data_IF_588640195316
#
_entry.id   IF_588640195316
#
_cell.length_a   1.000
_cell.length_b   1.000
_cell.length_c   1.000
_cell.angle_alpha   90.00
_cell.angle_beta   90.00
_cell.angle_gamma   90.00
#
_symmetry.space_group_name_H-M   'P 1'
#
loop_
_entity.id
_entity.type
_entity.pdbx_description
1 polymer ?
#
# COMPACT_ATOMS: atom_id res chain seq x y z
N UNK A 1 58.61 -69.00 -26.38
CA UNK A 1 57.46 -68.71 -26.41
C UNK A 1 57.32 -67.86 -25.31
N UNK A 2 57.64 -66.81 -24.75
CA UNK A 2 57.59 -65.84 -23.35
C UNK A 2 57.94 -63.94 -23.76
N UNK A 3 58.36 -63.78 -24.57
CA UNK A 3 58.83 -62.22 -25.20
C UNK A 3 58.11 -61.32 -25.67
N UNK A 4 57.18 -62.36 -26.47
CA UNK A 4 56.33 -61.34 -27.46
C UNK A 4 54.96 -60.97 -26.89
N UNK A 5 54.72 -62.15 -25.67
CA UNK A 5 53.20 -61.83 -24.81
C UNK A 5 53.60 -60.28 -23.74
N UNK A 6 54.88 -60.58 -22.83
CA UNK A 6 55.27 -59.55 -22.44
C UNK A 6 54.85 -57.99 -23.09
N UNK A 7 55.48 -57.96 -24.30
CA UNK A 7 55.37 -56.51 -25.22
C UNK A 7 53.92 -56.16 -25.54
N UNK A 8 52.89 -56.83 -26.15
CA UNK A 8 52.09 -56.77 -26.38
C UNK A 8 50.95 -56.50 -24.93
N UNK A 9 51.35 -57.13 -23.27
CA UNK A 9 50.57 -56.55 -22.64
C UNK A 9 51.23 -55.42 -22.02
N UNK A 10 52.13 -55.20 -22.43
CA UNK A 10 52.78 -53.40 -21.55
C UNK A 10 51.94 -52.49 -22.79
N UNK A 11 51.88 -53.08 -24.06
CA UNK A 11 51.49 -52.02 -25.30
C UNK A 11 50.20 -51.90 -24.74
N UNK A 12 48.98 -52.86 -23.94
CA UNK A 12 47.94 -52.74 -23.49
C UNK A 12 47.64 -52.02 -22.37
N UNK A 13 48.62 -52.16 -21.62
CA UNK A 13 48.52 -51.32 -20.07
C UNK A 13 48.94 -50.01 -20.37
N UNK A 14 49.50 -49.42 -21.33
CA UNK A 14 49.94 -48.23 -21.92
C UNK A 14 49.08 -47.77 -22.77
N UNK A 15 48.66 -48.29 -22.96
CA UNK A 15 46.75 -47.57 -23.92
C UNK A 15 45.97 -47.49 -22.93
N UNK A 16 45.45 -48.46 -21.91
CA UNK A 16 44.42 -48.16 -20.50
C UNK A 16 45.22 -47.36 -20.18
N UNK A 17 46.43 -46.85 -19.63
CA UNK A 17 46.86 -46.08 -18.76
C UNK A 17 46.35 -44.77 -19.42
N UNK A 18 46.57 -44.34 -20.97
CA UNK A 18 46.42 -43.27 -22.01
C UNK A 18 45.37 -42.89 -21.51
N UNK A 19 44.20 -44.12 -22.12
CA UNK A 19 42.93 -43.63 -22.20
C UNK A 19 42.26 -43.27 -20.62
N UNK A 20 42.84 -43.65 -19.72
CA UNK A 20 42.29 -43.10 -18.08
C UNK A 20 42.91 -41.76 -18.15
N UNK A 21 43.79 -41.05 -18.65
CA UNK A 21 44.52 -39.96 -17.88
C UNK A 21 43.30 -39.24 -19.41
N UNK A 22 43.27 -39.57 -20.29
CA UNK A 22 42.18 -38.64 -21.14
C UNK A 22 40.99 -38.74 -20.76
N UNK A 23 40.32 -40.06 -20.04
CA UNK A 23 39.26 -39.67 -19.22
C UNK A 23 38.82 -38.83 -17.80
N UNK A 24 40.01 -39.24 -17.25
CA UNK A 24 39.82 -37.95 -16.07
C UNK A 24 40.25 -36.70 -16.70
N UNK A 25 40.98 -36.22 -17.45
CA UNK A 25 40.77 -34.58 -17.88
C UNK A 25 39.63 -34.34 -18.66
N UNK A 26 38.95 -35.12 -19.32
CA UNK A 26 37.37 -34.96 -19.81
C UNK A 26 36.48 -34.54 -18.86
N UNK A 27 36.38 -35.90 -17.93
CA UNK A 27 35.71 -35.89 -16.57
C UNK A 27 36.06 -33.82 -15.80
N UNK A 28 37.33 -34.09 -15.25
CA UNK A 28 38.19 -32.33 -15.30
C UNK A 28 37.38 -31.23 -16.12
N UNK A 29 37.40 -31.26 -17.22
CA UNK A 29 36.32 -30.51 -18.37
C UNK A 29 34.91 -30.32 -18.16
N UNK A 30 34.32 -31.89 -18.26
CA UNK A 30 33.03 -31.73 -17.90
C UNK A 30 32.35 -30.86 -16.40
N UNK A 31 32.85 -31.39 -15.71
CA UNK A 31 32.96 -30.38 -14.25
C UNK A 31 33.20 -29.00 -14.14
N UNK A 32 33.99 -28.92 -14.63
CA UNK A 32 34.56 -27.47 -14.49
C UNK A 32 33.42 -26.77 -15.46
N UNK A 33 33.10 -27.42 -16.48
CA UNK A 33 31.90 -26.43 -17.67
C UNK A 33 30.16 -26.64 -16.78
N UNK A 34 30.13 -27.48 -16.12
CA UNK A 34 29.46 -27.69 -15.16
C UNK A 34 29.23 -26.74 -14.13
N UNK A 35 30.34 -26.43 -13.42
CA UNK A 35 30.66 -25.37 -12.34
C UNK A 35 30.13 -23.81 -13.02
N UNK A 36 30.20 -23.47 -14.33
CA UNK A 36 30.48 -22.62 -15.03
C UNK A 36 28.95 -22.30 -15.19
N UNK A 37 28.38 -23.05 -15.78
CA UNK A 37 27.12 -23.21 -16.33
C UNK A 37 25.68 -23.24 -15.06
N UNK A 38 26.38 -23.69 -14.08
CA UNK A 38 25.48 -23.52 -12.84
C UNK A 38 25.16 -22.09 -12.05
N UNK A 39 26.98 -21.54 -12.02
CA UNK A 39 27.09 -20.22 -11.48
C UNK A 39 26.27 -18.96 -12.15
N UNK A 40 26.52 -19.68 -13.76
CA UNK A 40 25.94 -18.54 -14.82
C UNK A 40 24.28 -18.51 -14.36
N UNK A 41 24.01 -19.89 -14.41
CA UNK A 41 22.14 -20.15 -14.03
C UNK A 41 21.92 -19.38 -12.79
N UNK A 42 22.66 -19.29 -11.77
CA UNK A 42 22.27 -18.58 -10.24
C UNK A 42 22.61 -17.12 -10.62
N UNK A 43 23.52 -16.58 -11.11
CA UNK A 43 23.53 -15.04 -11.53
C UNK A 43 22.64 -14.92 -12.41
N UNK A 44 22.08 -15.40 -13.51
CA UNK A 44 20.57 -15.36 -14.54
C UNK A 44 19.18 -15.23 -13.54
N UNK A 45 19.08 -16.50 -12.77
CA UNK A 45 18.17 -16.20 -11.74
C UNK A 45 18.18 -14.96 -10.57
N UNK A 46 19.31 -14.67 -10.26
CA UNK A 46 19.51 -13.60 -9.47
C UNK A 46 19.38 -12.24 -10.10
N UNK A 47 19.65 -12.52 -10.97
CA UNK A 47 19.25 -10.89 -11.68
C UNK A 47 17.92 -11.08 -12.43
N UNK A 48 16.53 -12.29 -12.82
CA UNK A 48 15.32 -12.57 -12.41
C UNK A 48 14.41 -12.11 -11.50
N UNK A 49 15.00 -12.22 -10.71
CA UNK A 49 14.75 -11.80 -9.20
C UNK A 49 14.76 -10.88 -8.95
N UNK A 50 15.65 -10.18 -8.80
CA UNK A 50 16.58 -8.52 -9.03
C UNK A 50 14.96 -7.82 -9.71
N UNK A 51 14.82 -7.88 -11.01
CA UNK A 51 13.58 -7.09 -11.77
C UNK A 51 12.66 -7.43 -11.84
N UNK A 52 12.20 -9.24 -11.16
CA UNK A 52 10.37 -8.78 -10.63
C UNK A 52 10.70 -8.38 -9.26
N UNK A 53 11.34 -7.67 -8.41
CA UNK A 53 11.68 -6.95 -7.35
C UNK A 53 11.21 -5.57 -7.93
N UNK A 54 11.41 -5.72 -8.92
CA UNK A 54 11.25 -3.79 -9.33
C UNK A 54 9.91 -3.16 -9.66
N UNK A 55 8.63 -4.60 -9.61
CA UNK A 55 7.96 -4.51 -10.25
C UNK A 55 6.87 -4.33 -9.32
N UNK A 56 7.28 -4.36 -7.81
CA UNK A 56 6.16 -4.27 -6.80
C UNK A 56 5.63 -2.65 -7.19
N UNK A 57 4.23 -2.36 -7.64
CA UNK A 57 3.62 -1.07 -7.77
C UNK A 57 3.05 -0.91 -5.97
N UNK A 58 4.12 0.31 -5.24
CA UNK A 58 2.67 0.62 -4.12
C UNK A 58 1.48 1.24 -4.31
N UNK A 59 0.35 0.12 -4.19
CA UNK A 59 -0.72 0.86 -4.45
C UNK A 59 -1.44 1.69 -3.26
N UNK A 60 -2.18 2.93 -3.17
CA UNK A 60 -2.68 3.40 -1.75
C UNK A 60 -3.99 2.99 -1.18
N UNK A 61 -3.51 2.56 0.15
CA UNK A 61 -4.24 1.65 0.68
C UNK A 61 -4.15 2.50 2.14
N UNK A 62 -3.58 3.63 2.14
CA UNK A 62 -3.47 3.86 3.06
C UNK A 62 -3.36 5.51 3.50
N UNK A 63 -3.51 6.01 4.34
CA UNK A 63 -3.66 7.87 4.68
C UNK A 63 -2.69 8.12 5.47
N UNK A 64 -2.41 9.46 5.17
CA UNK A 64 -1.45 10.00 6.44
C UNK A 64 -1.64 11.29 7.22
N UNK A 65 -1.13 11.64 8.03
CA UNK A 65 -1.62 12.77 8.56
C UNK A 65 0.13 13.49 8.92
N UNK A 66 0.03 15.02 8.78
CA UNK A 66 1.06 15.95 8.96
C UNK A 66 0.44 17.27 9.70
N UNK A 67 1.84 17.73 9.75
CA UNK A 67 1.20 19.20 10.55
C UNK A 67 2.35 20.03 11.32
N UNK A 68 1.97 21.44 11.51
CA UNK A 68 2.98 22.21 12.43
C UNK A 68 2.72 22.39 13.87
N UNK A 69 3.43 22.12 14.38
CA UNK A 69 2.94 22.98 16.24
C UNK A 69 3.91 23.95 16.53
N UNK A 70 3.52 25.34 16.72
CA UNK A 70 4.14 26.70 17.16
C UNK A 70 3.21 26.64 18.58
N UNK A 71 4.21 27.52 19.37
CA UNK A 71 3.65 28.46 20.19
C UNK A 71 2.99 29.56 19.83
N UNK A 72 2.32 29.99 21.27
CA UNK A 72 1.79 31.10 20.88
C UNK A 72 2.09 32.58 20.51
N UNK A 73 3.74 32.61 20.67
CA UNK A 73 4.27 33.44 19.70
C UNK A 73 4.49 33.79 18.34
N UNK A 74 4.42 32.22 17.86
CA UNK A 74 4.90 32.34 16.64
C UNK A 74 6.11 31.22 16.43
N UNK A 75 6.40 30.85 17.52
CA UNK A 75 8.07 30.38 17.20
C UNK A 75 7.81 29.05 17.43
N UNK A 76 8.50 28.20 16.52
CA UNK A 76 8.42 26.53 15.86
C UNK A 76 8.86 25.46 17.47
N UNK A 77 7.81 24.68 17.75
CA UNK A 77 8.18 23.85 18.76
C UNK A 77 8.93 22.85 18.43
N UNK A 78 10.01 22.27 18.98
CA UNK A 78 11.22 21.47 18.35
C UNK A 78 10.85 20.22 19.39
N UNK A 79 10.68 18.65 19.43
CA UNK A 79 10.73 18.24 19.95
C UNK A 79 9.31 17.17 20.70
N UNK A 80 7.94 18.43 20.40
CA UNK A 80 6.98 17.80 20.75
C UNK A 80 6.44 16.74 20.35
N UNK A 81 5.96 15.94 21.28
CA UNK A 81 5.18 14.58 21.20
C UNK A 81 4.21 14.63 19.88
N UNK A 82 3.76 13.86 19.27
CA UNK A 82 2.85 13.60 18.81
C UNK A 82 1.92 12.13 19.04
N UNK A 83 0.77 11.82 19.74
CA UNK A 83 0.59 10.96 19.84
C UNK A 83 -1.10 10.55 19.32
N UNK A 84 -0.90 9.23 18.13
CA UNK A 84 -2.31 9.83 17.56
C UNK A 84 -3.11 8.27 17.64
N UNK A 85 -3.95 8.16 18.11
CA UNK A 85 -4.76 6.78 18.68
C UNK A 85 -5.96 6.57 17.23
N UNK A 86 -6.15 5.43 16.97
CA UNK A 86 -7.12 5.26 16.25
C UNK A 86 -8.09 4.35 16.81
N UNK A 87 -9.21 4.86 17.17
CA UNK A 87 -10.11 4.33 18.52
C UNK A 87 -11.05 3.20 18.39
N UNK A 88 -11.11 2.96 17.05
CA UNK A 88 -12.11 1.14 16.97
C UNK A 88 -11.05 0.20 16.80
N UNK A 89 -10.06 0.57 16.81
CA UNK A 89 -8.35 -0.57 17.24
C UNK A 89 -7.50 -0.80 17.81
N UNK A 90 -7.77 0.50 19.15
CA UNK A 90 -6.59 1.05 19.79
C UNK A 90 -5.40 1.19 19.00
N UNK A 91 -4.63 1.18 18.28
CA UNK A 91 -3.84 1.30 17.39
C UNK A 91 -3.03 2.63 17.39
N UNK A 92 -2.15 2.61 18.44
CA UNK A 92 -1.33 4.11 18.13
C UNK A 92 0.19 4.11 17.44
N UNK A 93 -0.01 5.78 16.73
CA UNK A 93 1.14 6.11 16.02
C UNK A 93 2.34 6.96 16.94
N UNK A 94 3.17 7.09 16.44
CA UNK A 94 3.98 8.45 17.00
C UNK A 94 4.67 9.07 16.36
N UNK A 95 5.16 9.98 16.74
CA UNK A 95 5.94 11.06 15.54
C UNK A 95 6.51 12.35 16.45
N UNK A 96 7.85 12.86 16.40
CA UNK A 96 8.07 14.23 17.05
C UNK A 96 8.18 15.15 16.32
N UNK A 97 8.28 16.37 16.68
CA UNK A 97 8.54 17.67 15.68
C UNK A 97 9.58 17.70 15.44
N UNK A 98 10.02 18.26 13.96
CA UNK A 98 11.46 18.64 13.68
C UNK A 98 11.98 19.78 14.01
N UNK A 99 12.99 20.77 13.84
CA UNK A 99 13.31 21.86 13.72
C UNK A 99 12.76 23.40 13.56
N UNK A 100 11.74 23.11 12.27
CA UNK A 100 10.62 23.88 11.76
C UNK A 100 9.22 23.72 12.54
N UNK A 101 9.45 23.24 13.59
CA UNK A 101 8.09 22.39 14.14
C UNK A 101 6.99 21.64 13.60
N UNK A 102 7.96 20.89 12.56
CA UNK A 102 7.19 20.06 11.13
C UNK A 102 6.79 18.37 11.99
N UNK A 103 5.78 17.82 11.63
CA UNK A 103 5.99 16.32 12.04
C UNK A 103 5.30 15.92 10.83
N UNK A 104 5.27 14.59 10.49
CA UNK A 104 4.38 13.76 9.87
C UNK A 104 4.56 11.87 10.16
N UNK A 105 3.13 11.63 9.93
CA UNK A 105 2.78 9.90 9.73
C UNK A 105 2.46 9.58 8.70
N UNK A 106 2.92 8.63 8.36
CA UNK A 106 2.26 8.12 6.91
C UNK A 106 1.63 6.37 7.14
N UNK A 107 1.54 6.04 6.24
CA UNK A 107 1.05 4.61 6.40
C UNK A 107 -0.22 4.19 7.75
N UNK A 108 -0.95 5.67 7.94
CA UNK A 108 -2.57 5.23 8.77
C UNK A 108 -3.45 4.51 8.21
N UNK A 109 -4.63 4.01 8.89
CA UNK A 109 -5.45 3.62 8.44
C UNK A 109 -6.14 4.54 7.84
N UNK A 110 -7.42 4.14 7.22
CA UNK A 110 -8.36 4.83 6.46
C UNK A 110 -9.83 4.86 7.87
N UNK A 111 -10.42 6.13 7.90
CA UNK A 111 -11.75 6.23 8.78
C UNK A 111 -11.25 6.81 9.99
N UNK A 112 -11.55 6.21 10.58
CA UNK A 112 -11.36 6.71 12.16
C UNK A 112 -12.80 6.17 13.13
N UNK A 113 -13.12 6.97 13.94
CA UNK A 113 -12.30 7.99 14.72
C UNK A 113 -11.04 8.09 15.57
N UNK A 114 -10.05 9.23 15.30
CA UNK A 114 -8.88 9.16 15.70
C UNK A 114 -8.59 10.12 16.86
N UNK A 115 -7.84 9.92 17.60
CA UNK A 115 -7.61 11.00 18.96
C UNK A 115 -5.99 11.28 18.52
N UNK A 116 -5.99 12.61 18.51
CA UNK A 116 -4.20 13.05 18.77
C UNK A 116 -4.37 13.70 19.98
N UNK A 117 -2.59 13.49 20.42
CA UNK A 117 -2.31 14.29 21.82
C UNK A 117 -1.22 15.15 21.42
N UNK A 118 -1.02 15.95 21.69
CA UNK A 118 0.24 16.67 21.43
C UNK A 118 0.74 17.13 22.76
N UNK A 119 1.84 16.42 23.41
CA UNK A 119 2.44 17.02 24.72
C UNK A 119 3.83 17.69 24.32
N UNK A 120 4.61 18.69 25.13
CA UNK A 120 6.01 19.46 24.92
C UNK A 120 5.62 19.62 26.53
N UNK A 121 7.28 19.56 27.11
CA UNK A 121 7.69 19.70 28.65
C UNK A 121 7.31 21.50 28.39
N UNK A 122 6.41 22.34 29.59
CA UNK A 122 6.30 23.33 29.46
C UNK A 122 5.11 24.24 28.92
N UNK A 123 4.33 23.34 28.43
CA UNK A 123 3.09 23.70 27.48
C UNK A 123 1.34 22.65 27.72
N UNK A 124 1.00 23.51 27.88
CA UNK A 124 -0.65 22.34 28.45
C UNK A 124 -0.46 21.59 27.06
N UNK A 125 -0.94 20.62 27.23
CA UNK A 125 -1.55 19.37 26.80
C UNK A 125 -2.79 19.54 25.37
N UNK A 126 -2.41 19.22 24.25
CA UNK A 126 -3.95 19.17 23.51
C UNK A 126 -4.31 18.32 22.63
N UNK A 127 -5.85 18.16 22.98
CA UNK A 127 -6.45 16.88 22.29
C UNK A 127 -7.58 17.02 21.56
N UNK A 128 -7.14 16.64 20.35
CA UNK A 128 -7.73 16.79 18.93
C UNK A 128 -8.40 15.33 18.65
N UNK A 129 -10.35 15.76 19.23
CA UNK A 129 -10.52 13.86 18.67
C UNK A 129 -11.80 13.95 17.29
N UNK A 130 -12.43 12.74 17.27
CA UNK A 130 -13.59 12.80 16.15
C UNK A 130 -12.79 12.98 14.61
N UNK A 131 -11.47 13.00 14.64
CA UNK A 131 -10.73 13.10 13.51
C UNK A 131 -11.01 12.19 12.45
N UNK A 132 -11.32 12.03 11.27
CA UNK A 132 -11.26 10.83 10.10
C UNK A 132 -10.30 11.19 9.02
N UNK A 133 -9.88 9.60 8.74
CA UNK A 133 -8.88 10.01 7.09
C UNK A 133 -9.40 9.26 6.02
N UNK A 134 -9.27 10.13 5.23
CA UNK A 134 -10.09 9.95 3.99
C UNK A 134 -8.62 9.10 3.46
N UNK A 135 -8.77 7.98 2.42
CA UNK A 135 -7.77 6.85 1.65
C UNK A 135 -7.08 8.45 0.81
N UNK A 136 -5.87 7.72 0.90
CA UNK A 136 -4.92 8.16 -0.20
C UNK A 136 -4.39 9.91 0.34
N UNK A 137 -5.07 10.86 1.13
CA UNK A 137 -4.95 12.03 1.51
C UNK A 137 -4.05 12.10 2.83
N UNK A 138 -3.48 13.50 3.17
CA UNK A 138 -2.67 13.55 4.24
C UNK A 138 -3.45 14.88 4.65
N UNK A 139 -4.11 14.14 6.10
CA UNK A 139 -4.81 15.34 6.86
C UNK A 139 -4.06 16.40 7.28
N UNK A 140 -3.82 17.67 7.15
CA UNK A 140 -3.29 18.55 7.96
C UNK A 140 -3.73 19.34 9.05
N UNK A 141 -3.21 18.44 10.14
CA UNK A 141 -3.50 19.30 11.65
C UNK A 141 -1.92 20.30 12.54
N UNK A 142 -2.43 21.69 12.19
CA UNK A 142 -1.51 22.76 12.68
C UNK A 142 -2.25 22.73 13.87
N UNK A 143 -1.45 23.27 14.96
CA UNK A 143 -2.08 23.37 16.41
C UNK A 143 -0.86 24.50 17.12
N UNK A 144 -1.05 25.01 17.66
CA UNK A 144 -0.66 26.12 18.67
C UNK A 144 -0.58 25.84 20.26
N UNK A 145 0.43 25.22 20.72
CA UNK A 145 0.39 25.41 21.99
C UNK A 145 0.25 26.61 23.04
N UNK A 146 -0.48 26.57 24.53
CA UNK A 146 0.20 27.76 25.46
C UNK A 146 0.92 26.89 26.60
N UNK A 147 1.83 28.08 26.48
CA UNK A 147 2.64 27.68 28.31
C UNK A 147 1.51 27.22 29.28
N UNK A 148 2.25 26.28 29.77
CA UNK A 148 1.60 25.72 30.79
C UNK A 148 1.57 26.46 32.01
N UNK A 149 0.69 27.75 32.17
CA UNK A 149 0.32 28.34 33.94
C UNK A 149 -0.73 27.79 34.60
N UNK A 150 -0.19 26.92 34.91
CA UNK A 150 -1.00 26.14 36.22
C UNK A 150 -2.82 26.28 35.49
N UNK A 151 -3.34 25.73 34.98
CA UNK A 151 -4.67 25.70 34.59
C UNK A 151 -4.42 24.13 33.90
N UNK A 152 -4.68 23.42 34.50
CA UNK A 152 -5.65 21.89 34.51
C UNK A 152 -6.93 22.26 33.12
N UNK A 153 -6.68 22.46 32.08
CA UNK A 153 -7.98 22.38 31.28
C UNK A 153 -7.16 21.77 30.00
N UNK A 154 -8.20 20.37 30.24
CA UNK A 154 -8.07 19.87 28.50
C UNK A 154 -8.56 20.61 27.49
N UNK A 155 -7.91 20.99 26.52
CA UNK A 155 -8.68 21.70 25.85
C UNK A 155 -9.10 20.55 24.56
N UNK A 156 -10.51 20.03 24.60
CA UNK A 156 -10.45 19.13 23.21
C UNK A 156 -10.95 20.62 21.75
N UNK A 157 -10.64 19.87 21.36
CA UNK A 157 -11.02 20.59 19.88
C UNK A 157 -11.50 19.56 19.07
N UNK A 158 -12.94 19.32 18.86
CA UNK A 158 -13.37 18.36 18.01
C UNK A 158 -12.84 18.94 16.33
N UNK A 159 -12.07 18.25 15.78
CA UNK A 159 -11.55 18.34 14.12
C UNK A 159 -12.72 18.22 13.50
N UNK A 160 -12.69 18.75 12.71
CA UNK A 160 -13.36 19.53 11.11
C UNK A 160 -12.71 19.28 9.98
N UNK A 161 -12.38 18.62 9.08
CA UNK A 161 -11.80 18.22 7.98
C UNK A 161 -13.02 18.95 7.24
N UNK A 162 -11.56 19.85 6.41
CA UNK A 162 -12.11 20.83 5.56
C UNK A 162 -12.14 20.46 4.12
N UNK A 163 -13.25 20.10 3.66
CA UNK A 163 -13.75 19.64 2.14
C UNK A 163 -13.33 20.08 1.17
N UNK A 164 -12.30 21.38 1.11
CA UNK A 164 -11.67 21.95 0.45
C UNK A 164 -9.97 22.23 0.68
N UNK A 165 -9.64 20.97 1.21
CA UNK A 165 -7.51 20.78 1.55
C UNK A 165 -7.05 21.32 -0.05
N UNK A 166 -5.98 22.64 -0.03
CA UNK A 166 -5.53 23.00 -1.26
C UNK A 166 -4.31 21.84 -1.69
N UNK A 167 -4.49 21.16 -0.71
CA UNK A 167 -3.57 19.64 -1.10
C UNK A 167 -4.35 18.33 -2.45
N UNK A 168 -5.58 18.60 -2.81
CA UNK A 168 -6.01 17.87 -3.31
C UNK A 168 -5.57 17.86 -5.15
N UNK A 169 -5.27 16.94 -5.47
CA UNK A 169 -4.47 17.12 -6.58
C UNK A 169 -5.90 15.71 -7.37
N UNK A 170 -6.22 16.46 -8.26
CA UNK A 170 -7.11 15.95 -9.21
C UNK A 170 -8.41 15.80 -9.07
N UNK A 171 -9.40 15.20 -9.52
CA UNK A 171 -11.12 14.93 -8.93
C UNK A 171 -11.14 13.33 -8.60
N UNK A 172 -11.18 13.39 -7.12
CA UNK A 172 -11.29 12.46 -6.49
C UNK A 172 -12.42 12.51 -5.40
N UNK A 173 -12.94 11.60 -5.16
CA UNK A 173 -14.11 11.47 -4.46
C UNK A 173 -14.25 10.14 -3.51
N UNK A 174 -14.14 10.49 -2.46
CA UNK A 174 -14.11 9.91 -1.18
C UNK A 174 -15.09 9.62 -0.67
N UNK A 175 -15.79 8.14 -0.31
CA UNK A 175 -17.22 7.73 -0.22
C UNK A 175 -16.90 7.32 1.22
N UNK A 176 -16.90 7.16 2.26
CA UNK A 176 -17.07 6.83 3.69
C UNK A 176 -17.82 5.39 3.71
N UNK A 177 -17.63 4.58 4.59
CA UNK A 177 -18.45 3.75 5.05
C UNK A 177 -20.10 4.63 5.88
N UNK A 178 -19.92 5.26 6.35
CA UNK A 178 -20.68 6.23 6.81
C UNK A 178 -22.45 6.40 5.46
N UNK A 179 -21.13 7.03 4.19
CA UNK A 179 -22.14 7.63 3.34
C UNK A 179 -22.90 5.83 2.42
N UNK A 180 -21.71 4.94 2.60
CA UNK A 180 -22.13 3.63 2.04
C UNK A 180 -23.26 3.24 2.29
N UNK A 181 -23.37 3.31 3.29
CA UNK A 181 -24.70 2.63 4.37
C UNK A 181 -25.95 3.54 4.23
N UNK A 182 -25.54 4.89 4.04
CA UNK A 182 -26.94 5.35 4.14
C UNK A 182 -27.60 5.84 2.38
N UNK A 183 -27.12 4.95 1.43
CA UNK A 183 -27.08 5.07 0.07
C UNK A 183 -28.37 3.88 0.01
N UNK A 184 -29.45 4.23 -0.45
CA UNK A 184 -30.38 3.08 -0.81
C UNK A 184 -30.03 2.45 -2.45
N UNK A 185 -29.03 1.21 -2.54
CA UNK A 185 -29.19 0.67 -3.41
C UNK A 185 -30.16 -0.72 -3.34
N UNK A 186 -30.14 -1.00 -4.57
CA UNK A 186 -30.77 -2.01 -5.34
C UNK A 186 -29.95 -3.10 -5.81
N UNK A 187 -28.73 -3.11 -5.86
CA UNK A 187 -27.83 -4.41 -6.17
C UNK A 187 -26.63 -4.73 -4.86
N UNK A 188 -26.87 -3.59 -4.12
CA UNK A 188 -25.65 -3.68 -3.36
C UNK A 188 -24.45 -3.90 -4.03
N UNK A 189 -23.78 -3.28 -5.31
CA UNK A 189 -22.91 -3.34 -6.28
C UNK A 189 -21.60 -2.03 -6.04
N UNK A 190 -20.52 -2.26 -6.42
CA UNK A 190 -19.47 -1.12 -5.88
C UNK A 190 -19.77 -0.14 -7.25
N UNK A 191 -20.59 -0.64 -8.11
CA UNK A 191 -20.88 0.53 -9.41
C UNK A 191 -21.79 1.37 -8.71
N UNK A 192 -22.66 0.63 -7.94
CA UNK A 192 -23.88 1.72 -7.03
C UNK A 192 -23.05 3.05 -6.52
N UNK A 193 -22.30 2.50 -6.11
CA UNK A 193 -21.53 3.48 -4.78
C UNK A 193 -20.54 4.38 -5.83
N UNK A 194 -20.18 4.15 -6.87
CA UNK A 194 -19.07 4.35 -7.56
C UNK A 194 -19.98 6.09 -8.61
N UNK A 195 -21.23 5.59 -8.06
CA UNK A 195 -22.36 6.89 -8.60
C UNK A 195 -22.62 7.84 -8.05
N UNK A 196 -21.80 7.80 -6.51
CA UNK A 196 -21.90 9.35 -6.04
C UNK A 196 -20.98 9.90 -6.98
N UNK A 197 -19.34 9.73 -7.52
CA UNK A 197 -19.23 10.82 -7.89
C UNK A 197 -19.56 11.17 -9.36
N UNK A 198 -19.87 12.53 -9.51
CA UNK A 198 -20.40 13.44 -10.72
C UNK A 198 -20.06 12.70 -11.76
N UNK A 199 -18.24 12.25 -11.68
CA UNK A 199 -18.12 11.75 -13.24
C UNK A 199 -18.09 9.92 -13.41
N UNK A 200 -18.58 9.52 -12.62
CA UNK A 200 -19.11 8.37 -12.98
C UNK A 200 -20.36 7.53 -13.29
N UNK A 201 -20.31 6.87 -14.17
CA UNK A 201 -22.04 5.84 -14.29
C UNK A 201 -21.15 4.48 -14.38
N UNK A 202 -21.76 3.96 -13.66
CA UNK A 202 -21.50 2.49 -13.26
C UNK A 202 -19.35 2.84 -13.06
N UNK A 203 -19.50 1.37 -14.06
CA UNK A 203 -17.68 1.41 -14.27
C UNK A 203 -16.98 2.39 -15.20
N UNK A 204 -17.90 3.33 -15.62
CA UNK A 204 -17.50 4.34 -16.50
C UNK A 204 -17.18 5.54 -16.34
N UNK A 205 -16.02 6.10 -16.07
CA UNK A 205 -15.06 7.13 -15.28
C UNK A 205 -14.85 8.23 -16.40
N UNK A 206 -15.02 9.52 -16.15
CA UNK A 206 -14.82 10.13 -17.05
C UNK A 206 -15.52 10.54 -18.68
N UNK A 207 -16.45 9.56 -19.09
CA UNK A 207 -16.59 9.28 -20.37
C UNK A 207 -16.20 8.28 -20.91
N UNK A 208 -15.14 7.95 -20.60
CA UNK A 208 -14.41 6.53 -20.47
C UNK A 208 -15.24 5.14 -21.18
N UNK A 209 -15.05 4.31 -21.50
CA UNK A 209 -15.22 3.17 -21.29
C UNK A 209 -14.90 2.34 -20.23
N UNK A 210 -15.94 1.62 -19.36
CA UNK A 210 -16.20 0.83 -17.93
C UNK A 210 -15.06 0.09 -18.00
N UNK A 211 -14.16 -1.06 -19.38
CA UNK A 211 -13.17 -1.44 -19.45
C UNK A 211 -12.11 -1.15 -19.00
N UNK A 212 -11.68 0.08 -19.21
CA UNK A 212 -10.51 0.63 -19.39
C UNK A 212 -10.27 1.56 -18.04
N UNK A 213 -11.35 1.04 -16.47
CA UNK A 213 -10.99 1.33 -15.58
C UNK A 213 -10.56 0.89 -14.50
N UNK A 214 -9.59 1.17 -13.71
CA UNK A 214 -8.96 0.41 -12.93
C UNK A 214 -9.75 0.32 -11.10
N UNK A 215 -9.92 -1.30 -11.40
CA UNK A 215 -10.78 -1.19 -10.30
C UNK A 215 -9.68 -2.39 -8.95
N UNK A 216 -8.95 -1.44 -7.45
CA UNK A 216 -8.54 -2.02 -6.95
C UNK A 216 -9.25 -2.76 -5.20
N UNK A 217 -9.01 -3.76 -5.31
CA UNK A 217 -9.50 -3.89 -3.43
C UNK A 217 -8.09 -4.69 -2.64
N UNK A 218 -7.78 -3.15 -1.52
CA UNK A 218 -6.83 -3.76 -0.71
C UNK A 218 -5.29 -3.55 -1.23
N UNK A 219 -5.22 -2.46 -2.80
CA UNK A 219 -4.36 -2.68 -3.03
C UNK A 219 -4.29 -3.90 -3.96
N UNK A 220 -5.05 -4.38 -4.36
CA UNK A 220 -5.45 -5.89 -5.38
C UNK A 220 -6.19 -5.18 -6.57
N UNK A 221 -5.31 -5.36 -8.06
CA UNK A 221 -5.92 -5.54 -8.93
C UNK A 221 -7.02 -6.37 -9.39
N UNK A 222 -8.15 -5.85 -9.94
CA UNK A 222 -9.32 -6.86 -10.05
C UNK A 222 -9.80 -6.52 -11.35
N UNK A 223 -9.24 -5.81 -12.64
CA UNK A 223 -9.66 -5.78 -13.53
C UNK A 223 -9.96 -7.24 -14.23
N UNK A 224 -11.24 -6.69 -15.11
CA UNK A 224 -11.32 -8.12 -16.36
C UNK A 224 -10.41 -7.58 -17.52
N UNK A 225 -8.69 -8.07 -17.06
CA UNK A 225 -7.75 -7.73 -18.20
C UNK A 225 -8.09 -8.41 -19.42
N UNK A 226 -9.30 -9.72 -19.93
CA UNK A 226 -9.44 -9.86 -20.99
C UNK A 226 -10.39 -9.27 -21.74
N UNK A 227 -11.25 -8.18 -21.52
CA UNK A 227 -11.43 -7.09 -22.46
C UNK A 227 -12.90 -7.01 -22.67
N UNK A 228 -13.67 -8.50 -22.65
CA UNK A 228 -14.44 -9.09 -23.20
C UNK A 228 -16.26 -8.80 -22.31
N UNK A 229 -16.25 -7.64 -21.12
CA UNK A 229 -17.37 -7.27 -20.14
C UNK A 229 -16.53 -5.97 -19.66
N UNK A 230 -17.72 -5.42 -19.45
CA UNK A 230 -17.57 -4.00 -18.73
C UNK A 230 -17.39 -4.31 -17.19
N UNK A 231 -17.88 -5.17 -17.09
CA UNK A 231 -18.37 -5.64 -15.54
C UNK A 231 -16.98 -6.65 -14.37
N UNK A 232 -17.31 -6.16 -13.22
CA UNK A 232 -16.26 -6.87 -12.20
C UNK A 232 -15.97 -8.55 -12.71
N UNK A 233 -14.64 -8.62 -12.88
CA UNK A 233 -14.37 -10.65 -12.93
C UNK A 233 -15.69 -11.46 -12.12
N UNK A 234 -16.08 -12.21 -12.54
CA UNK A 234 -17.25 -13.59 -12.54
C UNK A 234 -18.03 -12.81 -12.62
N UNK A 235 -19.15 -11.71 -13.41
CA UNK A 235 -20.36 -11.01 -13.38
C UNK A 235 -21.18 -10.78 -11.98
N UNK A 236 -19.96 -10.51 -11.10
CA UNK A 236 -20.56 -10.29 -10.08
C UNK A 236 -20.25 -9.18 -8.64
N UNK A 237 -20.50 -8.79 -7.69
CA UNK A 237 -19.89 -8.39 -6.75
C UNK A 237 -18.64 -8.83 -6.45
N UNK A 238 -17.32 -8.78 -6.33
CA UNK A 238 -16.68 -9.50 -5.76
C UNK A 238 -16.27 -9.12 -4.23
N UNK A 239 -16.92 -8.41 -3.92
CA UNK A 239 -16.84 -8.14 -2.17
C UNK A 239 -18.47 -7.87 -2.02
N UNK A 240 -18.92 -7.76 -0.34
CA UNK A 240 -19.96 -7.28 -0.23
C UNK A 240 -19.91 -5.64 0.13
N UNK A 241 -20.59 -5.13 0.18
CA UNK A 241 -20.59 -3.41 0.38
C UNK A 241 -19.92 -3.38 1.86
N UNK A 242 -20.96 -4.41 2.81
CA UNK A 242 -20.62 -4.19 4.25
C UNK A 242 -19.22 -4.67 4.71
N UNK A 243 -18.16 -4.93 3.68
CA UNK A 243 -16.88 -5.36 4.21
C UNK A 243 -16.10 -4.22 3.56
N UNK A 244 -16.84 -3.43 3.05
CA UNK A 244 -15.67 -2.23 2.57
C UNK A 244 -15.91 -0.78 3.79
N UNK A 245 -14.85 -0.02 3.86
CA UNK A 245 -14.57 0.82 4.84
C UNK A 245 -15.16 2.38 3.98
N UNK A 246 -14.29 2.05 2.93
CA UNK A 246 -13.76 3.43 2.31
C UNK A 246 -13.62 2.87 0.42
N UNK A 247 -14.46 3.80 -0.16
CA UNK A 247 -14.24 3.65 -1.54
C UNK A 247 -13.47 5.22 -1.99
N UNK A 248 -12.56 5.11 -2.81
CA UNK A 248 -12.60 6.12 -3.60
C UNK A 248 -12.55 6.49 -5.01
N UNK A 249 -13.17 7.10 -5.86
CA UNK A 249 -12.86 7.00 -7.10
C UNK A 249 -12.74 8.36 -7.72
N UNK A 250 -11.84 8.25 -8.28
CA UNK A 250 -10.38 9.07 -9.12
C UNK A 250 -10.57 8.93 -10.60
N UNK A 251 -10.85 10.41 -11.24
CA UNK A 251 -10.72 10.48 -12.51
C UNK A 251 -9.44 11.44 -12.65
N UNK A 252 -9.20 10.90 -13.73
CA UNK A 252 -7.95 11.93 -14.03
C UNK A 252 -6.92 11.71 -13.62
N UNK A 253 -6.06 10.97 -12.24
CA UNK A 253 -4.92 11.19 -11.33
C UNK A 253 -3.80 11.69 -12.13
N UNK A 254 -3.47 12.64 -11.19
CA UNK A 254 -1.97 12.91 -11.47
C UNK A 254 -0.79 12.07 -10.21
N UNK A 255 -1.11 11.24 -10.20
CA UNK A 255 -0.05 10.33 -8.78
C UNK A 255 0.06 9.40 -9.64
N UNK A 256 1.50 9.38 -9.52
CA UNK A 256 2.62 8.38 -10.04
C UNK A 256 2.11 7.01 -9.82
N UNK A 257 1.41 6.84 -8.24
CA UNK A 257 1.11 5.30 -7.87
C UNK A 257 -0.02 4.90 -8.04
N UNK A 258 -1.31 5.67 -9.08
CA UNK A 258 -2.16 5.21 -9.76
C UNK A 258 -1.81 4.92 -11.32
N UNK A 259 -2.15 3.58 -10.89
CA UNK A 259 -1.55 3.28 -12.85
C UNK A 259 -2.70 1.82 -13.11
N UNK A 260 -2.31 1.84 -14.77
CA UNK A 260 -3.43 0.55 -15.40
C UNK A 260 -4.74 1.01 -15.54
N UNK A 261 -5.25 2.28 -15.57
CA UNK A 261 -6.37 2.68 -16.15
C UNK A 261 -6.43 4.13 -17.32
N UNK A 262 -7.43 4.27 -18.26
CA UNK A 262 -7.80 5.20 -19.16
C UNK A 262 -8.86 5.91 -18.41
N UNK A 263 -8.44 7.06 -18.12
CA UNK A 263 -9.73 7.98 -17.84
C UNK A 263 -9.90 8.12 -15.84
N UNK A 264 -9.86 6.92 -15.35
CA UNK A 264 -9.83 7.01 -14.04
C UNK A 264 -9.92 5.40 -13.40
N UNK A 265 -9.92 5.14 -12.32
CA UNK A 265 -9.99 4.57 -10.73
C UNK A 265 -11.03 4.35 -9.75
N UNK A 266 -11.10 3.29 -9.45
CA UNK A 266 -11.70 2.96 -8.26
C UNK A 266 -11.22 2.25 -7.29
N UNK A 267 -10.65 2.52 -5.95
CA UNK A 267 -9.99 1.87 -4.58
C UNK A 267 -10.98 1.85 -3.84
N UNK A 268 -10.85 0.78 -3.55
CA UNK A 268 -11.95 0.46 -2.38
C UNK A 268 -10.64 -0.37 -1.22
N UNK A 269 -11.26 -0.02 -0.31
CA UNK A 269 -10.50 -0.40 1.27
C UNK A 269 -11.29 -1.03 1.90
N UNK A 270 -11.33 -2.27 2.28
CA UNK A 270 -11.85 -3.47 3.36
C UNK A 270 -12.11 -2.86 4.63
N UNK A 271 -12.75 -3.07 5.84
CA UNK A 271 -12.79 -2.89 6.84
C UNK A 271 -11.60 -3.28 7.84
N UNK A 272 -10.99 -3.01 8.37
CA UNK A 272 -10.06 -3.56 9.11
C UNK A 272 -10.97 -4.23 10.61
N UNK A 273 -9.92 -5.03 11.13
CA UNK A 273 -10.45 -5.06 12.85
C UNK A 273 -10.78 -4.26 13.87
N UNK A 274 -11.42 -4.59 14.84
CA UNK A 274 -11.69 -3.25 15.80
C UNK A 274 -11.86 -4.69 17.27
N UNK A 275 -11.66 -3.69 18.15
CA UNK A 275 -11.63 -4.58 19.38
C UNK A 275 -13.42 -4.75 20.21
N UNK A 276 -14.38 -4.08 19.32
CA UNK A 276 -15.86 -4.65 19.09
C UNK A 276 -16.22 -5.23 18.44
N UNK A 277 -16.85 -6.60 18.90
CA UNK A 277 -17.64 -7.52 17.98
C UNK A 277 -18.90 -6.71 17.45
N UNK A 278 -18.81 -6.92 15.23
CA UNK A 278 -20.12 -6.51 14.79
C UNK A 278 -20.06 -7.01 13.65
N UNK A 279 -21.08 -7.55 13.70
CA UNK A 279 -21.77 -8.46 12.32
C UNK A 279 -23.24 -7.36 11.28
N UNK A 280 -23.81 -8.11 10.23
CA UNK A 280 -24.56 -7.81 9.85
C UNK A 280 -25.03 -9.08 9.31
N UNK A 281 -26.74 -9.29 9.26
CA UNK A 281 -26.97 -10.24 8.33
C UNK A 281 -28.26 -9.74 8.05
N UNK A 282 -28.80 -10.22 6.59
CA UNK A 282 -30.21 -9.58 5.66
C UNK A 282 -30.64 -10.70 5.63
N UNK A 283 -32.00 -10.89 5.39
CA UNK A 283 -32.92 -11.38 4.58
C UNK A 283 -33.78 -11.47 3.73
#
# INVERSE_FOLDING_TARGET
MSVEYLFTFKKFVTYICKNTIIFADVFKIINKFSDIMVKRMRLFIAAVMLVMAATVNAQITTSAMAGQVTGTEGEDIIGATIRVTHEPSGTTYNAVTNTDGRWAIQGMRVGGPYTVKISYIGYAEKDYRGISLALGETYNLNATMSEDVNELGEIVVVGSASKFAAEKTGATTNISNAQIQALPTVNRSIEDIARISPYANGMSLGGGDGRSTNFTLDGANLNNNFGLNDGLPGGGNPISMDAIDEVQVVVAPYDVRQTNFIGGGINAVTKSGTNTFKGTAYV
#
